data_IF_050189869351
#
_entry.id   IF_050189869351
#
_cell.length_a   1.000
_cell.length_b   1.000
_cell.length_c   1.000
_cell.angle_alpha   90.00
_cell.angle_beta   90.00
_cell.angle_gamma   90.00
#
_symmetry.space_group_name_H-M   'P 1'
#
loop_
_entity.id
_entity.type
_entity.pdbx_description
1 polymer ?
#
# COMPACT_ATOMS: atom_id res chain seq x y z
N UNK A 1 10.15 8.66 -11.14
CA UNK A 1 8.90 9.70 -10.38
C UNK A 1 8.76 10.93 -10.54
N UNK A 2 8.12 12.04 -10.95
CA UNK A 2 7.59 13.64 -11.62
C UNK A 2 7.77 13.86 -10.38
N UNK A 3 8.61 15.50 -10.10
CA UNK A 3 8.23 16.31 -9.16
C UNK A 3 6.71 16.20 -8.02
N UNK A 4 6.00 16.66 -9.11
CA UNK A 4 4.53 16.33 -8.19
C UNK A 4 4.33 14.84 -7.75
N UNK A 5 4.77 14.13 -8.38
CA UNK A 5 4.99 12.80 -7.66
C UNK A 5 5.28 12.41 -6.19
N UNK A 6 6.73 13.46 -6.33
CA UNK A 6 7.03 13.36 -4.96
C UNK A 6 6.50 14.75 -3.46
N UNK A 7 5.72 15.36 -4.46
CA UNK A 7 5.19 16.06 -3.02
C UNK A 7 4.09 15.45 -3.02
N UNK A 8 3.67 14.96 -3.49
CA UNK A 8 2.27 14.32 -3.33
C UNK A 8 3.04 13.03 -2.21
N UNK A 9 3.06 11.98 -2.75
CA UNK A 9 3.65 11.38 -1.81
C UNK A 9 4.09 11.36 -0.56
N UNK A 10 5.11 12.76 -0.08
CA UNK A 10 5.26 13.22 0.84
C UNK A 10 4.57 13.87 1.83
N UNK A 11 3.52 14.31 1.21
CA UNK A 11 2.27 14.65 1.83
C UNK A 11 1.52 13.92 2.42
N UNK A 12 1.15 12.47 1.54
CA UNK A 12 0.22 10.83 2.01
C UNK A 12 0.76 10.31 2.81
N UNK A 13 2.44 10.24 3.05
CA UNK A 13 3.16 9.15 3.53
C UNK A 13 3.26 8.79 4.94
N UNK A 14 3.14 10.39 5.71
CA UNK A 14 3.76 10.24 7.16
C UNK A 14 2.29 9.80 7.93
N UNK A 15 2.64 8.56 8.63
CA UNK A 15 1.94 7.91 9.75
C UNK A 15 1.38 6.43 8.50
N UNK A 16 1.45 6.94 7.94
CA UNK A 16 0.68 4.85 6.63
C UNK A 16 1.95 3.72 6.77
N UNK A 17 1.56 2.89 6.26
CA UNK A 17 2.25 1.55 6.17
C UNK A 17 2.37 1.96 4.29
N UNK A 18 3.38 1.14 4.16
CA UNK A 18 4.10 1.13 3.00
C UNK A 18 4.50 -0.32 2.69
N UNK A 19 4.44 -0.45 1.76
CA UNK A 19 5.07 -1.47 0.98
C UNK A 19 6.28 -1.14 -0.23
N UNK A 20 7.26 -1.31 0.04
CA UNK A 20 8.17 -1.29 -1.26
C UNK A 20 9.74 -2.14 -1.61
N UNK A 21 10.40 -1.66 -2.16
CA UNK A 21 11.46 -2.72 -3.09
C UNK A 21 12.40 -1.53 -2.75
N UNK A 22 13.60 -2.03 -2.13
CA UNK A 22 14.88 -1.55 -2.23
C UNK A 22 16.17 -2.02 -3.24
N UNK A 23 16.40 -1.30 -4.08
CA UNK A 23 17.47 -1.67 -5.45
C UNK A 23 16.90 -2.31 -6.32
N UNK A 24 17.27 -3.21 -7.25
CA UNK A 24 16.49 -3.79 -8.16
C UNK A 24 16.18 -5.54 -7.49
N UNK A 25 15.87 -5.61 -6.28
CA UNK A 25 15.74 -6.94 -5.27
C UNK A 25 13.88 -6.73 -5.66
N UNK A 26 13.88 -8.38 -5.96
CA UNK A 26 11.88 -8.75 -6.15
C UNK A 26 11.34 -9.02 -4.95
N UNK A 27 12.06 -8.73 -3.64
CA UNK A 27 11.43 -9.06 -2.19
C UNK A 27 11.08 -7.61 -1.82
N UNK A 28 9.47 -7.71 -1.90
CA UNK A 28 8.74 -6.50 -1.37
C UNK A 28 8.75 -6.97 0.69
N UNK A 29 9.27 -5.41 1.30
CA UNK A 29 9.30 -5.63 2.52
C UNK A 29 8.19 -4.29 2.76
N UNK A 30 7.54 -4.50 4.01
CA UNK A 30 6.64 -3.59 4.38
C UNK A 30 7.31 -2.84 5.75
N UNK A 31 6.75 -1.75 5.69
CA UNK A 31 7.40 -0.66 7.07
C UNK A 31 6.11 0.15 6.58
N UNK A 32 6.66 1.04 8.47
CA UNK A 32 5.81 2.04 8.74
C UNK A 32 6.82 3.45 8.40
N UNK A 33 6.09 4.91 7.81
CA UNK A 33 6.84 6.07 8.03
C UNK A 33 6.67 6.46 9.05
N UNK A 34 7.55 7.36 9.83
CA UNK A 34 7.36 8.07 11.16
C UNK A 34 8.24 9.09 10.85
N UNK A 35 8.00 10.12 11.44
CA UNK A 35 8.67 11.44 11.67
C UNK A 35 9.75 11.70 12.61
N UNK A 36 10.99 11.47 12.59
CA UNK A 36 11.83 11.57 13.80
C UNK A 36 12.61 12.38 13.36
N UNK A 37 12.73 13.40 14.37
CA UNK A 37 13.95 14.57 14.41
C UNK A 37 13.88 15.51 13.25
N UNK A 38 12.93 15.55 12.83
CA UNK A 38 12.24 16.16 11.50
C UNK A 38 12.43 15.21 9.73
N UNK A 39 12.96 14.17 10.22
CA UNK A 39 13.24 13.13 9.10
C UNK A 39 11.86 12.10 8.91
N UNK A 40 11.77 12.12 7.81
CA UNK A 40 11.17 10.29 7.26
C UNK A 40 11.76 9.49 7.44
N UNK A 41 11.34 8.37 8.35
CA UNK A 41 12.27 7.31 9.07
C UNK A 41 11.10 6.17 8.47
N UNK A 42 11.82 5.40 8.29
CA UNK A 42 10.44 3.75 8.01
C UNK A 42 11.02 2.86 9.00
N UNK A 43 9.96 2.33 9.77
CA UNK A 43 10.04 1.13 10.85
C UNK A 43 9.66 0.26 10.17
N UNK A 44 10.82 -1.04 9.68
CA UNK A 44 10.29 -2.10 9.02
C UNK A 44 9.68 -3.31 9.41
N UNK A 45 8.09 -3.61 9.62
CA UNK A 45 7.57 -4.44 9.99
C UNK A 45 7.86 -5.92 9.74
N UNK A 46 7.78 -5.52 7.95
CA UNK A 46 7.89 -7.12 7.85
C UNK A 46 8.93 -7.55 6.22
N UNK A 47 9.76 -8.37 6.60
CA UNK A 47 10.42 -8.75 5.46
C UNK A 47 10.98 -9.86 5.42
N UNK A 48 11.53 -10.39 4.40
CA UNK A 48 12.26 -12.22 4.11
C UNK A 48 13.53 -12.10 5.38
N UNK A 49 13.78 -13.14 5.82
CA UNK A 49 14.52 -13.01 6.91
C UNK A 49 15.76 -12.50 6.58
N UNK A 50 16.41 -12.77 4.99
CA UNK A 50 17.89 -12.55 4.62
C UNK A 50 17.90 -11.13 4.24
N UNK A 51 16.53 -10.45 3.61
CA UNK A 51 16.36 -8.85 3.78
C UNK A 51 16.57 -8.50 4.90
N UNK A 52 15.68 -8.80 5.84
CA UNK A 52 15.59 -8.21 7.21
C UNK A 52 17.31 -7.89 7.79
N UNK A 53 18.22 -8.61 7.51
CA UNK A 53 19.46 -8.83 7.33
C UNK A 53 20.05 -7.50 7.03
N UNK A 54 19.44 -7.42 5.90
CA UNK A 54 20.18 -6.39 4.89
C UNK A 54 20.00 -5.32 5.16
N UNK A 55 18.55 -5.09 5.19
CA UNK A 55 17.98 -3.98 5.00
C UNK A 55 17.80 -2.87 6.64
N UNK A 56 18.00 -3.79 7.58
CA UNK A 56 17.60 -3.54 9.38
C UNK A 56 16.39 -3.34 9.32
N UNK A 57 16.34 -2.77 10.86
CA UNK A 57 14.86 -2.24 11.40
C UNK A 57 14.76 -0.71 11.00
N UNK A 58 15.73 -0.01 10.64
CA UNK A 58 14.98 1.69 10.46
C UNK A 58 16.07 2.51 9.67
N UNK A 59 15.49 2.79 8.39
CA UNK A 59 15.67 3.31 6.96
C UNK A 59 15.24 5.11 7.05
N UNK A 60 16.72 6.00 7.26
CA UNK A 60 15.90 7.48 6.57
C UNK A 60 15.87 7.54 5.20
N UNK A 61 14.27 8.29 5.00
CA UNK A 61 14.11 8.71 3.17
C UNK A 61 15.19 9.73 3.49
N UNK A 62 15.64 9.62 1.98
CA UNK A 62 16.14 10.33 1.24
C UNK A 62 16.11 10.57 -0.25
N UNK A 63 15.58 11.81 -0.68
CA UNK A 63 15.52 12.21 -1.82
C UNK A 63 16.79 12.84 -2.63
N UNK A 64 16.64 12.09 -3.58
CA UNK A 64 17.94 12.66 -4.36
C UNK A 64 17.58 12.97 -6.01
N UNK A 65 17.63 14.34 -6.57
CA UNK A 65 16.81 15.08 -7.60
C UNK A 65 15.44 13.94 -8.08
N UNK A 66 15.53 12.79 -8.50
CA UNK A 66 14.07 12.04 -8.88
C UNK A 66 14.22 10.73 -8.35
N UNK A 67 15.12 10.37 -7.36
CA UNK A 67 15.44 9.06 -7.08
C UNK A 67 15.16 8.76 -5.37
N UNK A 68 14.52 8.27 -4.96
CA UNK A 68 13.95 8.23 -3.63
C UNK A 68 15.24 6.77 -3.00
N UNK A 69 15.85 7.69 -1.66
CA UNK A 69 16.76 6.35 -1.08
C UNK A 69 16.45 5.74 0.59
N UNK A 70 16.53 4.91 0.83
CA UNK A 70 16.68 4.40 2.32
C UNK A 70 18.04 4.56 2.73
N UNK A 71 18.26 4.70 3.86
CA UNK A 71 19.46 4.87 4.58
C UNK A 71 19.20 4.30 6.19
N UNK A 72 20.04 3.12 6.08
CA UNK A 72 20.42 2.36 7.36
C UNK A 72 20.58 3.69 8.27
N UNK A 73 20.18 3.55 9.55
CA UNK A 73 20.27 4.57 10.98
C UNK A 73 21.47 4.21 11.36
N UNK A 74 21.47 2.65 11.74
CA UNK A 74 23.00 1.98 11.99
C UNK A 74 23.93 1.79 11.68
N UNK A 75 24.24 1.61 10.06
CA UNK A 75 25.70 1.48 9.51
C UNK A 75 26.12 2.49 8.01
N UNK A 76 24.71 3.57 8.06
CA UNK A 76 24.86 4.85 6.92
C UNK A 76 24.32 3.85 5.56
N UNK A 77 24.59 2.59 5.37
CA UNK A 77 23.73 1.73 4.04
C UNK A 77 23.21 2.73 3.42
N UNK A 78 22.93 2.77 2.11
CA UNK A 78 21.99 3.45 1.25
C UNK A 78 21.51 2.58 0.58
N UNK A 79 19.93 2.40 -0.27
CA UNK A 79 19.51 2.11 -0.82
C UNK A 79 19.10 2.63 -1.89
N UNK A 80 18.87 2.41 -3.34
CA UNK A 80 17.82 2.88 -3.99
C UNK A 80 16.23 2.24 -3.51
N UNK A 81 14.79 3.14 -3.43
CA UNK A 81 13.96 2.47 -2.98
C UNK A 81 12.65 2.92 -3.94
N UNK A 82 11.94 2.30 -4.34
CA UNK A 82 10.53 2.27 -4.37
C UNK A 82 9.34 1.95 -3.69
N UNK A 83 8.86 2.89 -3.93
CA UNK A 83 7.78 2.66 -2.87
C UNK A 83 6.14 2.29 -3.77
N UNK A 84 5.98 0.77 -3.46
CA UNK A 84 5.26 0.49 -4.36
C UNK A 84 3.53 0.75 -3.90
N UNK A 85 3.44 0.35 -2.69
CA UNK A 85 2.09 0.77 -2.26
C UNK A 85 2.04 1.35 -1.06
N UNK A 86 1.29 2.76 -0.39
CA UNK A 86 1.04 3.51 0.54
C UNK A 86 -0.24 3.19 0.78
N UNK A 87 -0.69 2.73 2.18
CA UNK A 87 -1.99 2.34 2.86
C UNK A 87 -2.30 2.74 4.60
N UNK A 88 -3.37 2.43 4.91
CA UNK A 88 -3.64 2.44 6.27
C UNK A 88 -4.14 0.27 6.06
N UNK A 89 -4.07 -0.05 7.29
CA UNK A 89 -4.80 -1.35 7.95
C UNK A 89 -5.58 -1.13 8.19
N UNK A 90 -6.67 -1.81 7.94
CA UNK A 90 -8.39 -1.87 8.34
C UNK A 90 -9.05 -3.32 8.99
N UNK A 91 -8.63 -3.20 10.00
CA UNK A 91 -9.10 -4.88 10.53
C UNK A 91 -10.49 -5.22 10.70
N UNK A 92 -11.26 -6.58 9.83
CA UNK A 92 -12.40 -6.60 9.35
C UNK A 92 -13.45 -5.69 9.37
N UNK A 93 -13.01 -4.91 7.78
CA UNK A 93 -13.81 -3.80 7.93
C UNK A 93 -15.00 -4.18 7.67
N UNK A 94 -15.96 -2.38 7.64
CA UNK A 94 -17.31 -2.61 7.58
C UNK A 94 -17.37 -1.56 6.60
N UNK A 95 -19.03 -1.72 6.26
CA UNK A 95 -19.31 -0.86 5.04
C UNK A 95 -18.96 0.48 5.28
N UNK A 96 -19.28 1.15 6.53
CA UNK A 96 -18.71 2.75 6.91
C UNK A 96 -16.87 2.87 6.82
N UNK A 97 -16.29 1.72 7.25
CA UNK A 97 -14.79 1.93 7.55
C UNK A 97 -14.59 2.31 6.10
N UNK A 98 -14.86 1.61 5.04
CA UNK A 98 -14.20 2.07 3.66
C UNK A 98 -14.74 3.05 3.59
N UNK A 99 -16.31 3.89 3.40
CA UNK A 99 -16.77 5.40 3.18
C UNK A 99 -15.47 5.71 3.86
N UNK A 100 -15.33 6.13 5.20
CA UNK A 100 -14.65 7.16 5.98
C UNK A 100 -13.42 7.14 5.29
N UNK A 101 -12.37 5.81 4.62
CA UNK A 101 -11.19 5.63 4.23
C UNK A 101 -11.35 6.48 2.88
N UNK A 102 -12.44 6.54 1.89
CA UNK A 102 -12.56 7.13 0.74
C UNK A 102 -12.68 8.95 0.46
N UNK A 103 -13.38 8.97 1.95
CA UNK A 103 -13.04 10.78 2.41
C UNK A 103 -12.12 10.79 3.03
N UNK A 104 -11.23 10.08 3.02
CA UNK A 104 -9.79 10.49 3.72
C UNK A 104 -8.79 9.92 2.31
N UNK A 105 -9.14 9.62 1.60
CA UNK A 105 -8.38 10.14 0.13
C UNK A 105 -7.97 8.38 -0.65
N UNK A 106 -8.46 7.25 0.43
CA UNK A 106 -8.01 5.99 -0.56
C UNK A 106 -9.10 6.24 -1.51
N UNK A 107 -7.75 5.43 -2.55
CA UNK A 107 -8.54 5.07 -4.19
C UNK A 107 -9.19 3.57 -4.04
N UNK A 108 -8.33 2.53 -3.30
CA UNK A 108 -8.86 1.45 -3.47
C UNK A 108 -8.61 0.57 -2.40
N UNK A 109 -9.08 -1.22 -2.15
CA UNK A 109 -9.14 -1.86 -1.03
C UNK A 109 -8.09 -2.59 -1.65
N UNK A 110 -7.44 -3.42 -0.68
CA UNK A 110 -6.65 -4.98 -1.21
C UNK A 110 -6.61 -5.84 -0.04
N UNK A 111 -7.13 -6.92 -0.08
CA UNK A 111 -6.88 -7.95 1.26
C UNK A 111 -5.69 -8.85 0.14
N UNK A 112 -4.36 -8.23 0.54
CA UNK A 112 -3.05 -9.36 -0.03
C UNK A 112 -3.22 -10.77 0.22
N UNK A 113 -4.37 -11.74 1.51
CA UNK A 113 -4.10 -13.20 2.02
C UNK A 113 -5.10 -13.61 0.86
N UNK A 114 -5.98 -12.99 -0.18
CA UNK A 114 -7.12 -13.65 -0.99
C UNK A 114 -7.29 -13.13 -2.16
N UNK A 115 -5.78 -12.36 -2.23
CA UNK A 115 -5.90 -11.18 -4.11
C UNK A 115 -7.46 -11.02 -4.42
N UNK A 116 -7.69 -9.70 -3.09
CA UNK A 116 -8.64 -9.50 -3.67
C UNK A 116 -9.08 -7.85 -3.50
N UNK A 117 -9.69 -7.25 -4.69
CA UNK A 117 -9.48 -5.73 -4.73
C UNK A 117 -11.37 -5.40 -4.64
N UNK A 118 -11.35 -3.91 -3.99
CA UNK A 118 -12.68 -2.96 -3.80
C UNK A 118 -12.23 -1.74 -4.38
N UNK A 119 -12.91 -1.19 -5.46
CA UNK A 119 -12.73 -0.13 -5.75
C UNK A 119 -14.13 0.37 -6.53
N UNK A 120 -14.20 1.93 -6.73
CA UNK A 120 -14.96 2.24 -7.52
C UNK A 120 -15.05 3.07 -8.84
N UNK A 121 -15.56 2.65 -9.94
CA UNK A 121 -15.79 2.35 -11.03
C UNK A 121 -17.02 3.24 -11.87
N UNK A 122 -16.92 4.17 -12.38
CA UNK A 122 -18.00 5.77 -12.38
C UNK A 122 -18.92 5.37 -11.19
N UNK A 123 -20.12 5.04 -10.80
CA UNK A 123 -21.68 4.69 -10.24
C UNK A 123 -21.18 3.70 -9.42
N UNK A 124 -20.54 2.89 -9.63
CA UNK A 124 -20.87 1.28 -8.95
C UNK A 124 -19.16 0.79 -8.37
N UNK A 125 -19.44 0.07 -7.58
CA UNK A 125 -18.60 -0.43 -6.42
C UNK A 125 -18.19 -2.24 -6.95
N UNK A 126 -16.82 -1.96 -7.30
CA UNK A 126 -16.45 -3.32 -7.81
C UNK A 126 -15.86 -4.27 -6.55
N UNK A 127 -15.93 -5.27 -6.53
CA UNK A 127 -14.99 -6.03 -6.08
C UNK A 127 -14.50 -7.12 -7.17
N UNK A 128 -12.98 -7.89 -7.39
CA UNK A 128 -12.44 -8.61 -8.13
C UNK A 128 -12.01 -9.27 -7.23
N UNK A 129 -12.76 -10.59 -7.25
CA UNK A 129 -12.19 -12.08 -6.36
C UNK A 129 -10.96 -12.80 -6.73
N UNK A 130 -10.61 -12.98 -6.35
CA UNK A 130 -8.72 -13.87 -6.87
C UNK A 130 -8.26 -13.62 -7.85
N UNK A 131 -7.32 -13.03 -8.23
CA UNK A 131 -6.62 -13.05 -9.51
C UNK A 131 -5.71 -14.02 -9.41
N UNK A 132 -6.34 -15.18 -9.76
CA UNK A 132 -5.11 -16.54 -10.43
C UNK A 132 -3.95 -16.04 -10.92
N UNK A 133 -3.27 -14.93 -11.23
CA UNK A 133 -2.20 -14.29 -11.67
C UNK A 133 -2.18 -12.76 -12.29
N UNK A 134 -1.15 -12.01 -12.45
CA UNK A 134 -0.60 -11.23 -13.11
C UNK A 134 -1.61 -10.30 -14.47
N UNK A 135 -1.81 -11.45 -14.91
CA UNK A 135 -2.22 -11.59 -16.53
C UNK A 135 -3.64 -11.38 -16.65
N UNK A 136 -4.21 -12.30 -15.67
CA UNK A 136 -5.87 -12.65 -15.70
C UNK A 136 -6.53 -11.95 -14.65
N UNK A 137 -7.77 -11.06 -15.03
CA UNK A 137 -8.87 -10.51 -13.95
C UNK A 137 -9.30 -11.57 -13.43
N UNK A 138 -9.13 -11.25 -12.52
CA UNK A 138 -10.05 -12.33 -11.54
C UNK A 138 -11.86 -11.96 -11.69
N UNK A 139 -12.51 -12.85 -11.22
CA UNK A 139 -14.27 -12.67 -11.03
C UNK A 139 -14.51 -11.08 -10.73
N UNK A 140 -14.70 -10.24 -11.54
CA UNK A 140 -15.69 -8.77 -11.21
C UNK A 140 -16.85 -9.13 -11.02
N UNK A 141 -17.55 -8.26 -9.54
CA UNK A 141 -18.86 -8.56 -9.45
C UNK A 141 -19.21 -6.41 -9.12
N UNK A 142 -20.19 -6.14 -9.58
CA UNK A 142 -20.53 -4.56 -10.01
C UNK A 142 -21.65 -5.02 -8.53
N UNK A 143 -21.56 -3.33 -7.97
CA UNK A 143 -22.92 -3.14 -7.19
C UNK A 143 -23.42 -1.65 -6.73
N UNK A 144 -24.43 -1.40 -6.30
CA UNK A 144 -24.84 0.19 -6.35
C UNK A 144 -24.71 0.85 -4.87
N UNK A 145 -24.29 -0.12 -4.11
CA UNK A 145 -23.43 0.67 -2.59
C UNK A 145 -22.74 0.01 -1.99
N UNK A 146 -21.77 0.19 -1.47
CA UNK A 146 -20.74 -0.28 -0.06
C UNK A 146 -21.48 -1.54 0.80
N UNK A 147 -22.78 -0.70 0.99
CA UNK A 147 -23.62 -2.27 2.15
C UNK A 147 -24.01 -3.06 1.16
N UNK A 148 -24.43 -3.13 0.03
CA UNK A 148 -24.84 -3.86 -0.61
C UNK A 148 -23.79 -5.11 -1.34
N UNK A 149 -22.87 -4.49 -1.50
CA UNK A 149 -21.07 -5.27 -1.85
C UNK A 149 -20.47 -6.14 -1.22
N UNK A 150 -20.93 -5.63 0.69
CA UNK A 150 -20.31 -5.76 2.19
C UNK A 150 -20.87 -7.01 2.09
N UNK A 151 -22.50 -7.03 2.13
CA UNK A 151 -23.46 -8.03 2.50
C UNK A 151 -23.42 -9.10 1.28
N UNK A 152 -23.31 -8.65 0.46
CA UNK A 152 -23.31 -9.84 -1.09
C UNK A 152 -22.03 -10.59 -0.57
N UNK A 153 -20.95 -9.90 -0.06
CA UNK A 153 -19.24 -10.84 0.12
C UNK A 153 -19.53 -10.72 1.52
N UNK A 154 -19.87 -11.16 2.18
CA UNK A 154 -19.55 -10.98 4.05
C UNK A 154 -18.47 -12.32 4.21
N UNK A 155 -18.48 -13.23 3.05
CA UNK A 155 -17.54 -14.25 3.76
C UNK A 155 -15.99 -13.97 3.62
N UNK A 156 -15.99 -13.09 2.01
CA UNK A 156 -14.80 -12.41 1.55
C UNK A 156 -14.37 -11.26 2.30
N UNK A 157 -15.08 -10.92 2.61
CA UNK A 157 -14.75 -9.58 3.94
C UNK A 157 -14.01 -9.40 4.91
N UNK A 158 -14.26 -10.35 5.83
CA UNK A 158 -13.32 -10.89 7.69
C UNK A 158 -11.81 -10.52 6.67
N UNK A 159 -11.30 -10.37 7.77
CA UNK A 159 -9.68 -10.21 7.57
C UNK A 159 -8.99 -8.44 7.60
N UNK A 160 -7.61 -8.56 7.34
CA UNK A 160 -6.81 -7.47 7.38
C UNK A 160 -6.87 -6.75 5.57
N UNK A 161 -7.61 -5.68 5.79
CA UNK A 161 -7.45 -4.97 4.10
C UNK A 161 -6.43 -4.07 3.93
N UNK A 162 -5.91 -3.60 3.21
CA UNK A 162 -5.51 -2.36 2.96
C UNK A 162 -5.91 -1.04 2.48
N UNK A 163 -6.18 -0.14 3.01
CA UNK A 163 -6.23 1.21 2.47
C UNK A 163 -5.93 2.03 1.57
N UNK A 164 -5.92 1.81 0.09
CA UNK A 164 -5.02 2.29 -0.84
C UNK A 164 -4.76 3.60 -0.86
N UNK A 165 -3.84 4.45 -0.89
CA UNK A 165 -3.80 6.04 -0.84
C UNK A 165 -2.50 5.83 -2.34
N UNK A 166 -1.48 5.07 -2.87
CA UNK A 166 -1.01 5.28 -3.71
C UNK A 166 -0.91 3.50 -4.30
N UNK A 167 -0.55 3.92 -4.91
CA UNK A 167 -0.04 2.43 -5.55
C UNK A 167 0.74 2.73 -6.98
N UNK A 168 2.05 1.86 -7.19
CA UNK A 168 2.56 2.57 -8.42
C UNK A 168 2.27 1.39 -9.42
N UNK A 169 1.99 -0.04 -9.21
CA UNK A 169 1.21 -0.59 -9.98
C UNK A 169 0.13 -0.02 -10.65
N UNK A 170 -0.33 -0.40 -11.99
CA UNK A 170 -1.92 -0.21 -12.98
C UNK A 170 -2.35 -1.51 -12.37
N UNK A 171 -2.65 -0.99 -11.06
CA UNK A 171 -4.28 -2.05 -10.01
C UNK A 171 -5.59 -1.50 -11.00
N UNK A 172 -5.72 -0.17 -11.94
CA UNK A 172 -6.82 -0.12 -12.06
C UNK A 172 -6.63 0.59 -13.69
N UNK A 173 -6.41 -0.62 -14.48
CA UNK A 173 -6.00 0.18 -16.04
C UNK A 173 -7.63 -0.67 -16.83
#
# INVERSE_FOLDING_TARGET
>A
MRLNDKEYLLSIIEGKRIDFYLEDDMFEIEGKVIKKDGDMVVEVLEAVGHVLDIVGRSLRLRFDYKKLYAERLDTGKSFEMEINRVYDLIANPTAEDFSEKIEKGAKCFFRKQSDTLLWREADKWVIELNKINMYFNGDRYYYNSLQELCSSNAAQMAGDWQAIYYSSEPELE
#
